data_IF_879146211137
#
_entry.id   IF_879146211137
#
_cell.length_a   1.000
_cell.length_b   1.000
_cell.length_c   1.000
_cell.angle_alpha   90.00
_cell.angle_beta   90.00
_cell.angle_gamma   90.00
#
_symmetry.space_group_name_H-M   'P 1'
#
loop_
_entity.id
_entity.type
_entity.pdbx_description
1 polymer ?
#
# COMPACT_ATOMS: atom_id res chain seq x y z
N UNK A 1 9.77 0.79 -18.71
CA UNK A 1 9.47 0.55 -17.48
C UNK A 1 8.05 0.88 -17.71
N UNK A 2 7.52 -0.60 -17.01
CA UNK A 2 6.48 -1.30 -16.71
C UNK A 2 5.85 -1.05 -15.70
N UNK A 3 5.44 -0.30 -14.96
CA UNK A 3 5.07 0.36 -13.95
C UNK A 3 3.30 -0.19 -13.65
N UNK A 4 3.21 -1.12 -12.54
CA UNK A 4 2.17 -2.00 -12.02
C UNK A 4 1.66 -1.30 -10.68
N UNK A 5 0.51 -1.70 -10.54
CA UNK A 5 -0.07 -1.06 -8.79
C UNK A 5 -0.19 -2.46 -8.30
N UNK A 6 0.04 -2.72 -6.58
CA UNK A 6 -0.57 -3.89 -6.08
C UNK A 6 -0.98 -3.15 -4.94
N UNK A 7 -2.05 -3.55 -3.73
CA UNK A 7 -2.81 -3.00 -2.84
C UNK A 7 -2.58 -4.19 -1.63
N UNK A 8 -2.15 -3.98 -0.79
CA UNK A 8 -1.72 -4.84 0.59
C UNK A 8 -2.03 -4.41 1.90
N UNK A 9 -3.14 -5.24 2.81
CA UNK A 9 -3.32 -4.82 4.07
C UNK A 9 -2.67 -5.93 4.76
N UNK A 10 -2.12 -6.21 5.99
CA UNK A 10 -1.39 -6.75 6.64
C UNK A 10 -0.73 -6.60 7.86
N UNK A 11 -1.52 -5.29 8.87
CA UNK A 11 -1.28 -4.86 9.71
C UNK A 11 -0.51 -3.41 9.56
N UNK A 12 -0.15 -2.87 11.21
CA UNK A 12 0.72 -1.52 10.77
C UNK A 12 0.81 -1.41 9.67
N UNK A 13 0.45 -0.09 8.57
CA UNK A 13 0.81 -0.07 7.29
C UNK A 13 2.37 0.61 7.36
N UNK A 14 2.88 1.73 8.78
CA UNK A 14 4.36 2.21 9.01
C UNK A 14 5.21 0.89 9.07
N UNK A 15 5.26 0.06 9.54
CA UNK A 15 6.20 -1.36 9.39
C UNK A 15 5.79 -1.98 8.10
N UNK A 16 5.05 -1.92 7.80
CA UNK A 16 4.69 -2.44 5.76
C UNK A 16 5.11 -1.67 5.25
N UNK A 17 5.06 -0.18 4.80
CA UNK A 17 5.53 1.11 3.83
C UNK A 17 7.34 0.76 4.35
N UNK A 18 7.79 0.80 5.28
CA UNK A 18 9.20 0.80 5.79
C UNK A 18 9.92 -0.76 5.12
N UNK A 19 9.42 -1.49 5.39
CA UNK A 19 10.34 -3.00 4.71
C UNK A 19 9.60 -2.98 3.16
N UNK A 20 8.43 -2.70 2.48
CA UNK A 20 8.06 -2.73 1.54
C UNK A 20 9.03 -1.75 0.54
N UNK A 21 8.98 -0.55 1.02
CA UNK A 21 9.69 0.63 0.28
C UNK A 21 11.29 0.29 -0.02
N UNK A 22 11.53 -0.42 0.22
CA UNK A 22 13.22 -1.06 -0.37
C UNK A 22 13.41 -2.16 -1.17
N UNK A 23 12.31 -2.98 -1.32
CA UNK A 23 12.39 -3.29 -2.09
C UNK A 23 12.63 -3.27 -3.83
N UNK A 24 13.90 -4.09 -4.01
CA UNK A 24 14.28 -3.96 -5.93
C UNK A 24 12.52 -4.00 -6.44
N UNK A 25 12.91 -2.63 -7.45
CA UNK A 25 11.79 -2.60 -8.48
C UNK A 25 10.79 -1.42 -7.84
N UNK A 26 10.56 -1.55 -6.76
CA UNK A 26 9.51 -0.48 -5.94
C UNK A 26 9.93 0.57 -6.19
N UNK A 27 8.90 1.67 -6.96
CA UNK A 27 9.24 3.03 -7.21
C UNK A 27 8.65 4.30 -6.26
N UNK A 28 7.17 3.43 -5.88
CA UNK A 28 6.40 4.33 -4.80
C UNK A 28 5.93 3.58 -4.06
N UNK A 29 5.58 4.06 -2.84
CA UNK A 29 4.52 3.57 -1.83
C UNK A 29 3.34 4.66 -1.53
N UNK A 30 2.57 4.36 -1.25
CA UNK A 30 1.88 5.36 0.14
C UNK A 30 0.81 4.39 0.84
N UNK A 31 0.11 4.82 1.92
CA UNK A 31 -0.26 4.13 2.86
C UNK A 31 -1.91 4.63 2.81
N UNK A 32 -2.59 3.96 3.49
CA UNK A 32 -4.46 4.54 3.21
C UNK A 32 -4.89 3.46 4.12
N UNK A 33 -6.82 3.50 3.92
CA UNK A 33 -7.15 3.04 4.21
C UNK A 33 -8.36 2.07 2.92
N UNK A 34 -8.46 0.99 3.07
CA UNK A 34 -9.02 0.01 1.94
C UNK A 34 -9.45 -0.84 1.79
N UNK A 35 -10.40 -1.56 1.06
CA UNK A 35 -11.28 -2.58 1.39
C UNK A 35 -12.47 -2.54 2.54
N UNK A 36 -12.73 -1.46 3.27
CA UNK A 36 -13.94 -1.24 3.69
C UNK A 36 -15.21 -0.47 3.26
N UNK A 37 -16.39 -0.30 4.00
CA UNK A 37 -17.49 0.10 3.72
C UNK A 37 -18.04 1.52 3.69
N UNK A 38 -16.93 2.63 4.26
CA UNK A 38 -17.06 3.92 4.26
C UNK A 38 -16.52 4.87 3.23
N UNK A 39 -17.02 5.70 2.62
CA UNK A 39 -15.88 7.07 2.23
C UNK A 39 -15.63 7.67 2.66
N UNK A 40 -14.17 8.29 1.96
CA UNK A 40 -13.39 9.33 2.85
C UNK A 40 -12.75 8.82 4.06
N UNK A 41 -12.48 7.77 4.33
CA UNK A 41 -11.88 7.07 5.37
C UNK A 41 -10.61 8.15 5.56
N UNK A 42 -10.27 7.87 7.01
CA UNK A 42 -9.39 9.04 7.35
C UNK A 42 -8.84 7.93 9.09
N UNK A 43 -7.69 8.57 9.21
CA UNK A 43 -7.56 7.84 10.90
C UNK A 43 -8.36 7.70 12.21
N UNK A 44 -9.08 8.10 12.37
CA UNK A 44 -9.74 8.31 13.25
C UNK A 44 -11.24 7.53 12.55
N UNK A 45 -11.34 7.54 11.62
CA UNK A 45 -12.79 7.33 11.18
C UNK A 45 -13.21 6.85 9.64
N UNK A 46 -12.54 5.03 9.87
CA UNK A 46 -12.01 4.50 8.78
C UNK A 46 -12.73 3.32 8.52
N UNK A 47 -14.05 2.81 9.23
CA UNK A 47 -14.88 1.73 9.08
C UNK A 47 -14.37 0.36 9.16
N UNK A 48 -14.39 -0.57 8.36
CA UNK A 48 -14.32 -1.25 8.28
C UNK A 48 -13.52 -1.87 7.15
N UNK A 49 -12.25 -1.04 6.59
CA UNK A 49 -11.42 -0.45 6.37
C UNK A 49 -10.03 -1.47 7.02
N UNK A 50 -9.16 -2.10 5.94
CA UNK A 50 -7.51 -2.10 6.59
C UNK A 50 -7.36 -1.16 6.11
N UNK A 51 -6.31 -1.15 7.58
CA UNK A 51 -4.37 -0.39 6.84
C UNK A 51 -4.01 -0.87 5.71
N UNK A 52 -3.74 -0.28 4.26
CA UNK A 52 -3.29 -0.97 3.26
C UNK A 52 -2.53 0.27 2.80
N UNK A 53 -1.25 -0.55 2.09
CA UNK A 53 -0.14 0.38 0.98
C UNK A 53 -0.41 0.29 -0.58
N UNK A 54 -0.21 1.48 -0.97
CA UNK A 54 -0.63 1.28 -2.16
C UNK A 54 1.13 1.56 -3.02
N UNK A 55 1.38 0.32 -3.62
CA UNK A 55 2.81 -0.09 -4.34
C UNK A 55 3.01 0.49 -5.29
N UNK A 56 3.41 1.13 -6.39
CA UNK A 56 4.02 1.50 -7.58
C UNK A 56 5.61 0.22 -7.79
N UNK A 57 5.69 -0.18 -9.04
CA UNK A 57 6.48 -0.83 -9.28
C UNK A 57 6.83 -1.65 -10.68
N UNK A 58 8.11 -1.70 -11.11
CA UNK A 58 8.28 -2.02 -12.37
C UNK A 58 8.88 -3.53 -12.46
N UNK A 59 7.72 -3.65 -13.04
CA UNK A 59 7.62 -5.34 -13.96
C UNK A 59 8.77 -6.27 -14.22
N UNK A 60 9.91 -5.33 -15.11
CA UNK A 60 10.66 -5.78 -15.24
C UNK A 60 11.64 -5.79 -14.37
N UNK A 61 11.60 -5.54 -13.04
CA UNK A 61 12.40 -5.84 -12.10
C UNK A 61 12.16 -7.36 -11.36
N UNK A 62 13.14 -8.14 -11.10
CA UNK A 62 12.17 -9.05 -10.33
C UNK A 62 12.42 -8.04 -8.93
N UNK A 63 11.52 -9.31 -7.67
CA UNK A 63 11.25 -8.73 -6.29
C UNK A 63 12.47 -9.55 -5.68
#
# INVERSE_FOLDING_TARGET
>A
MAIEKAFLAGGCFWGMQDLIRKQPGVVRTRVGYSGGDVPHATCRNHGSHAEAIKIAFDRTIPA
#
